data_IF_032236261300
#
_entry.id   IF_032236261300
#
_cell.length_a   1.000
_cell.length_b   1.000
_cell.length_c   1.000
_cell.angle_alpha   90.00
_cell.angle_beta   90.00
_cell.angle_gamma   90.00
#
_symmetry.space_group_name_H-M   'P 1'
#
loop_
_entity.id
_entity.type
_entity.pdbx_description
1 polymer ?
#
# COMPACT_ATOMS: atom_id res chain seq x y z
N UNK A 1 -11.66 -3.99 -24.23
CA UNK A 1 -11.82 -5.53 -25.09
C UNK A 1 -12.20 -6.20 -24.38
N UNK A 2 -10.66 -6.94 -23.69
CA UNK A 2 -11.11 -8.47 -22.92
C UNK A 2 -11.18 -8.45 -21.30
N UNK A 3 -10.81 -7.17 -20.91
CA UNK A 3 -11.49 -7.84 -19.17
C UNK A 3 -12.70 -7.17 -19.46
N UNK A 4 -13.32 -6.37 -20.10
CA UNK A 4 -14.84 -6.57 -20.14
C UNK A 4 -15.49 -7.95 -20.55
N UNK A 5 -15.04 -8.78 -21.20
CA UNK A 5 -15.31 -10.41 -20.97
C UNK A 5 -15.46 -11.47 -20.47
N UNK A 6 -14.30 -11.21 -19.32
CA UNK A 6 -14.20 -12.05 -17.97
C UNK A 6 -16.00 -12.05 -16.81
N UNK A 7 -16.01 -13.46 -17.09
CA UNK A 7 -17.58 -13.13 -16.10
C UNK A 7 -17.02 -12.78 -14.56
N UNK A 8 -18.12 -12.42 -14.02
CA UNK A 8 -17.99 -11.99 -12.54
C UNK A 8 -17.25 -13.29 -11.70
N UNK A 9 -17.53 -13.89 -12.05
CA UNK A 9 -16.95 -15.70 -11.11
C UNK A 9 -15.37 -15.70 -11.34
N UNK A 10 -15.13 -15.47 -12.65
CA UNK A 10 -13.67 -15.27 -13.32
C UNK A 10 -12.70 -13.91 -12.57
N UNK A 11 -13.69 -12.97 -12.25
CA UNK A 11 -12.95 -11.92 -11.88
C UNK A 11 -12.83 -12.22 -9.95
N UNK A 12 -13.20 -12.75 -9.41
CA UNK A 12 -13.70 -12.94 -8.08
C UNK A 12 -13.10 -14.01 -7.88
N UNK A 13 -12.69 -15.02 -8.69
CA UNK A 13 -11.54 -16.50 -7.90
C UNK A 13 -10.25 -15.81 -8.05
N UNK A 14 -9.89 -14.50 -9.62
CA UNK A 14 -8.52 -14.10 -9.66
C UNK A 14 -8.18 -12.97 -8.25
N UNK A 15 -9.02 -12.26 -8.08
CA UNK A 15 -9.01 -11.18 -6.65
C UNK A 15 -8.59 -12.72 -5.57
N UNK A 16 -9.09 -13.56 -5.22
CA UNK A 16 -8.82 -14.48 -4.23
C UNK A 16 -7.58 -14.94 -4.26
N UNK A 17 -7.43 -15.38 -5.74
CA UNK A 17 -5.80 -15.83 -5.66
C UNK A 17 -4.86 -15.15 -5.31
N UNK A 18 -5.23 -13.93 -5.72
CA UNK A 18 -4.36 -12.74 -5.41
C UNK A 18 -4.24 -11.88 -4.22
N UNK A 19 -5.56 -12.17 -3.31
CA UNK A 19 -5.19 -11.96 -1.53
C UNK A 19 -4.84 -13.89 -0.93
N UNK A 20 -5.16 -14.60 -1.54
CA UNK A 20 -4.25 -15.99 -1.04
C UNK A 20 -2.62 -15.71 -0.99
N UNK A 21 -2.31 -15.23 -2.66
CA UNK A 21 -0.72 -15.51 -2.46
C UNK A 21 -0.16 -14.17 -1.43
N UNK A 22 -0.91 -12.85 -1.43
CA UNK A 22 -0.59 -11.78 -0.41
C UNK A 22 -0.25 -12.26 1.49
N UNK A 23 -1.50 -13.02 1.36
CA UNK A 23 -1.50 -13.80 2.76
C UNK A 23 -0.57 -14.57 2.72
N UNK A 24 0.27 -15.70 2.20
CA UNK A 24 1.18 -16.45 2.19
C UNK A 24 2.59 -15.64 2.13
N UNK A 25 2.60 -14.49 1.80
CA UNK A 25 3.69 -13.69 0.96
C UNK A 25 4.10 -13.08 2.33
N UNK A 26 3.13 -12.40 2.96
CA UNK A 26 3.39 -11.90 4.22
C UNK A 26 3.45 -12.88 5.57
N UNK A 27 2.88 -13.74 5.57
CA UNK A 27 2.75 -14.98 6.25
C UNK A 27 5.01 -15.18 6.48
N UNK A 28 5.26 -15.49 5.20
CA UNK A 28 6.37 -15.84 5.09
C UNK A 28 7.37 -14.87 5.01
N UNK A 29 7.08 -13.15 5.11
CA UNK A 29 8.20 -12.27 5.53
C UNK A 29 8.37 -12.12 7.70
N UNK A 30 7.08 -12.30 7.98
CA UNK A 30 6.79 -12.06 9.75
C UNK A 30 7.22 -13.48 10.52
N UNK A 31 7.28 -14.44 9.75
CA UNK A 31 7.88 -16.07 9.99
C UNK A 31 9.28 -15.89 10.96
N UNK A 32 10.25 -14.55 10.14
CA UNK A 32 11.79 -14.43 10.37
C UNK A 32 11.51 -14.15 12.78
N UNK A 33 10.99 -13.35 12.81
CA UNK A 33 10.75 -12.72 14.39
C UNK A 33 10.98 -13.82 15.45
N UNK A 34 10.25 -14.46 15.40
CA UNK A 34 10.23 -14.96 16.84
C UNK A 34 11.53 -16.15 17.46
N UNK A 35 12.26 -16.79 15.91
CA UNK A 35 13.26 -17.53 16.59
C UNK A 35 14.64 -16.85 15.96
N UNK A 36 14.44 -16.19 14.63
CA UNK A 36 15.90 -15.92 13.95
C UNK A 36 16.82 -14.77 14.53
N UNK A 37 16.60 -13.98 15.83
CA UNK A 37 17.40 -13.35 16.61
C UNK A 37 18.32 -14.31 17.30
N UNK A 38 17.79 -15.17 18.37
CA UNK A 38 18.18 -16.25 18.54
C UNK A 38 19.58 -17.00 17.92
N UNK A 39 18.90 -17.30 16.89
CA UNK A 39 19.74 -18.60 15.92
C UNK A 39 20.94 -17.97 15.69
N UNK A 40 20.31 -16.53 14.78
CA UNK A 40 21.97 -15.47 14.60
C UNK A 40 22.88 -15.59 15.59
N UNK A 41 22.53 -15.36 17.00
CA UNK A 41 23.49 -15.11 17.94
C UNK A 41 24.38 -16.54 17.82
N UNK A 42 23.30 -17.63 17.68
CA UNK A 42 24.29 -18.84 18.14
C UNK A 42 25.48 -19.21 17.15
N UNK A 43 24.68 -18.79 15.71
CA UNK A 43 25.95 -18.90 14.87
C UNK A 43 27.35 -17.68 14.81
N UNK A 44 27.25 -17.06 15.95
CA UNK A 44 28.17 -15.78 16.10
C UNK A 44 27.96 -14.36 15.97
N UNK A 45 26.54 -14.55 15.21
CA UNK A 45 26.71 -12.67 14.51
C UNK A 45 26.07 -11.86 15.90
N UNK A 46 26.69 -10.42 15.51
CA UNK A 46 26.23 -9.80 16.69
C UNK A 46 24.70 -9.37 16.15
N UNK A 47 24.20 -8.79 17.69
CA UNK A 47 22.68 -8.08 17.45
C UNK A 47 23.08 -6.74 16.36
N UNK A 48 23.63 -6.28 16.18
CA UNK A 48 23.76 -5.56 14.96
C UNK A 48 23.30 -5.74 13.74
N UNK A 49 24.02 -7.22 13.36
CA UNK A 49 24.08 -7.46 12.32
C UNK A 49 22.70 -8.49 12.45
N UNK A 50 21.92 -9.22 13.00
CA UNK A 50 20.91 -9.99 13.11
C UNK A 50 20.00 -8.26 12.25
N UNK A 51 20.09 -7.16 13.13
CA UNK A 51 19.12 -5.64 13.12
C UNK A 51 19.54 -5.30 11.56
N UNK A 52 20.14 -5.63 10.72
CA UNK A 52 21.00 -5.11 9.70
C UNK A 52 20.09 -6.38 8.45
N UNK A 53 20.10 -7.49 8.76
CA UNK A 53 19.55 -8.96 7.95
C UNK A 53 18.19 -8.61 7.86
N UNK A 54 17.32 -7.80 8.99
CA UNK A 54 16.29 -7.52 9.06
C UNK A 54 15.62 -6.42 8.38
N UNK A 55 16.63 -5.58 8.69
CA UNK A 55 16.41 -4.34 7.66
C UNK A 55 16.25 -3.82 6.67
N UNK A 56 17.33 -4.41 6.11
CA UNK A 56 17.52 -4.41 4.65
C UNK A 56 16.42 -4.88 3.94
N UNK A 57 15.65 -5.77 4.05
CA UNK A 57 14.56 -5.80 3.65
C UNK A 57 14.06 -5.00 2.45
N UNK A 58 13.48 -4.15 3.65
CA UNK A 58 12.45 -2.83 3.66
C UNK A 58 13.23 -1.96 2.78
N UNK A 59 14.81 -2.29 2.78
CA UNK A 59 15.26 -0.94 1.97
C UNK A 59 15.36 -1.41 0.59
N UNK A 60 15.97 -2.50 0.39
CA UNK A 60 15.77 -3.38 -0.83
C UNK A 60 14.23 -3.05 -1.68
N UNK A 61 12.98 -3.22 -0.70
CA UNK A 61 11.84 -2.77 -1.24
C UNK A 61 11.76 -1.53 -1.98
N UNK A 62 11.96 -0.84 -1.35
CA UNK A 62 12.17 0.59 -1.31
C UNK A 62 13.15 1.02 -2.44
N UNK A 63 14.04 0.62 -3.00
CA UNK A 63 14.93 0.57 -3.64
C UNK A 63 14.63 -0.04 -5.65
N UNK A 64 14.02 -1.13 -5.33
CA UNK A 64 13.66 -1.80 -6.51
C UNK A 64 12.44 -1.71 -6.85
N UNK A 65 11.07 -1.24 -5.97
CA UNK A 65 9.40 -1.06 -6.42
C UNK A 65 9.42 -0.06 -7.33
N UNK A 66 9.94 0.87 -7.63
CA UNK A 66 9.72 2.22 -8.64
C UNK A 66 10.51 1.47 -9.56
N UNK A 67 11.59 0.56 -9.71
CA UNK A 67 12.27 0.19 -11.49
C UNK A 67 11.31 -1.02 -11.48
N UNK A 68 10.33 -1.63 -10.68
CA UNK A 68 10.04 -3.11 -10.94
C UNK A 68 8.66 -2.43 -11.42
N UNK A 69 7.77 -0.99 -11.01
CA UNK A 69 6.59 0.06 -11.95
C UNK A 69 6.91 -0.04 -13.32
N UNK A 70 8.03 0.59 -13.53
CA UNK A 70 8.14 1.10 -14.95
C UNK A 70 8.74 -0.32 -15.77
N UNK A 71 9.39 -1.55 -14.97
CA UNK A 71 9.15 -2.79 -15.49
C UNK A 71 8.39 -3.52 -16.35
N UNK A 72 7.83 -3.70 -15.65
CA UNK A 72 6.27 -4.30 -15.82
C UNK A 72 5.82 -3.57 -16.90
N UNK A 73 6.08 -2.49 -17.09
CA UNK A 73 5.04 -1.48 -18.14
C UNK A 73 5.79 -2.27 -19.39
N UNK A 74 6.88 -2.99 -19.49
CA UNK A 74 7.37 -3.37 -21.02
C UNK A 74 7.71 -4.62 -20.74
N UNK A 75 7.58 -5.68 -20.33
CA UNK A 75 7.33 -7.00 -20.02
C UNK A 75 6.30 -7.86 -19.96
N UNK A 76 5.30 -7.04 -19.23
CA UNK A 76 3.89 -7.37 -18.68
C UNK A 76 4.04 -8.26 -17.41
N UNK A 77 2.21 -7.73 -16.70
CA UNK A 77 2.19 -7.58 -15.46
C UNK A 77 1.89 -9.19 -14.80
N UNK A 78 1.90 -9.94 -15.74
CA UNK A 78 1.89 -11.42 -15.52
C UNK A 78 3.23 -12.00 -15.41
N UNK A 79 4.37 -12.09 -16.38
CA UNK A 79 5.56 -12.16 -16.34
C UNK A 79 6.41 -11.67 -15.09
N UNK A 80 5.96 -10.45 -14.67
CA UNK A 80 6.78 -10.03 -13.51
C UNK A 80 5.95 -10.49 -12.29
N UNK A 81 4.59 -10.67 -12.11
CA UNK A 81 4.39 -11.03 -11.31
C UNK A 81 4.66 -12.93 -10.86
N UNK A 82 4.72 -13.56 -11.48
CA UNK A 82 5.21 -15.18 -11.77
C UNK A 82 6.37 -15.19 -11.08
N UNK A 83 7.44 -14.34 -12.42
CA UNK A 83 9.05 -14.67 -11.72
C UNK A 83 9.07 -13.97 -10.24
N UNK A 84 8.89 -12.80 -9.66
CA UNK A 84 8.73 -12.75 -8.30
C UNK A 84 8.29 -13.54 -6.99
N UNK A 85 6.75 -14.64 -7.70
CA UNK A 85 7.14 -15.13 -6.98
C UNK A 85 7.91 -16.52 -6.16
N UNK A 86 8.24 -16.85 -7.62
CA UNK A 86 9.16 -17.79 -7.84
C UNK A 86 10.29 -17.77 -7.45
N UNK A 87 10.79 -15.95 -7.47
CA UNK A 87 12.34 -15.55 -6.76
C UNK A 87 11.97 -15.69 -5.57
N UNK A 88 11.02 -14.90 -4.81
CA UNK A 88 10.40 -15.18 -3.07
C UNK A 88 10.53 -16.57 -2.31
N UNK A 89 9.54 -17.72 -3.53
CA UNK A 89 9.57 -18.43 -3.13
C UNK A 89 11.01 -19.72 -2.82
N UNK A 90 11.58 -19.28 -3.78
CA UNK A 90 13.25 -20.41 -4.19
C UNK A 90 14.24 -19.42 -2.73
N UNK A 91 14.05 -17.97 -2.76
CA UNK A 91 14.59 -17.35 -2.04
C UNK A 91 14.53 -17.96 -0.21
N UNK A 92 13.05 -18.14 0.12
CA UNK A 92 12.53 -18.53 1.10
C UNK A 92 13.51 -20.24 1.68
N UNK A 93 13.22 -20.78 0.60
CA UNK A 93 13.96 -22.05 0.89
C UNK A 93 15.49 -22.44 0.83
N UNK A 94 16.10 -21.47 0.61
CA UNK A 94 17.35 -21.16 0.28
C UNK A 94 17.42 -20.80 1.55
N UNK A 95 16.74 -20.09 2.65
CA UNK A 95 16.90 -19.02 3.57
C UNK A 95 17.34 -20.61 4.61
N UNK A 96 15.88 -21.59 4.20
CA UNK A 96 16.10 -22.61 4.99
C UNK A 96 17.50 -23.63 5.39
N UNK A 97 17.81 -23.53 4.20
CA UNK A 97 19.00 -23.86 3.92
C UNK A 97 20.26 -23.42 4.62
N UNK A 98 20.63 -22.49 4.83
CA UNK A 98 21.10 -21.70 5.68
C UNK A 98 21.60 -21.85 6.91
N UNK A 99 20.67 -23.04 7.51
CA UNK A 99 20.80 -23.99 8.66
C UNK A 99 22.55 -24.80 8.08
N UNK A 100 22.84 -25.24 7.32
CA UNK A 100 23.68 -26.16 6.63
C UNK A 100 24.73 -25.32 7.03
N UNK A 101 25.05 -24.06 6.94
CA UNK A 101 26.50 -22.85 6.18
C UNK A 101 27.32 -22.41 7.52
N UNK A 102 28.36 -22.62 7.44
CA UNK A 102 29.53 -22.35 8.30
C UNK A 102 29.11 -21.18 9.47
N UNK A 103 29.12 -20.64 10.61
CA UNK A 103 29.11 -19.86 11.15
C UNK A 103 29.88 -19.03 11.11
N UNK A 104 29.52 -17.17 11.54
CA UNK A 104 30.11 -15.94 11.18
C UNK A 104 29.98 -15.43 9.88
N UNK A 105 30.77 -14.82 9.18
CA UNK A 105 30.55 -13.62 8.35
C UNK A 105 29.93 -14.24 7.02
N UNK A 106 30.79 -15.54 6.86
CA UNK A 106 29.70 -16.28 5.30
C UNK A 106 28.29 -16.35 5.99
N UNK A 107 27.65 -16.80 6.97
CA UNK A 107 26.21 -16.49 7.23
C UNK A 107 25.87 -15.53 6.69
N UNK A 108 26.29 -14.43 7.52
CA UNK A 108 26.13 -13.30 7.37
C UNK A 108 25.62 -12.95 5.67
N UNK A 109 26.90 -13.20 5.24
CA UNK A 109 26.35 -12.58 4.20
C UNK A 109 25.72 -13.34 3.02
N UNK A 110 25.54 -15.01 3.32
CA UNK A 110 24.49 -15.38 2.61
C UNK A 110 23.19 -14.72 2.87
N UNK A 111 23.11 -14.79 4.25
CA UNK A 111 21.56 -14.44 5.38
C UNK A 111 20.95 -12.51 4.07
N UNK A 112 21.83 -11.87 3.64
CA UNK A 112 21.61 -10.59 3.21
C UNK A 112 21.51 -11.02 1.89
N UNK A 113 22.33 -11.43 1.29
CA UNK A 113 22.04 -11.77 -0.28
C UNK A 113 20.82 -12.65 -0.36
N UNK A 114 20.51 -13.67 -0.15
CA UNK A 114 18.89 -14.50 0.21
C UNK A 114 18.00 -13.22 0.14
N UNK A 115 17.71 -12.82 1.17
CA UNK A 115 16.80 -11.56 1.95
C UNK A 115 16.81 -10.44 1.03
N UNK A 116 17.70 -9.90 0.16
CA UNK A 116 18.11 -8.80 -0.75
C UNK A 116 17.28 -9.47 -1.87
N UNK A 117 18.01 -10.64 -2.71
CA UNK A 117 17.04 -11.24 -3.58
C UNK A 117 16.02 -11.42 -3.24
N UNK A 118 15.22 -11.68 -2.36
CA UNK A 118 14.21 -12.37 -1.67
C UNK A 118 13.03 -10.72 -1.86
N UNK A 119 13.67 -9.72 -1.53
CA UNK A 119 12.98 -8.34 -1.40
C UNK A 119 12.66 -7.80 -2.73
N UNK A 120 13.73 -7.70 -3.71
CA UNK A 120 13.65 -7.70 -5.29
C UNK A 120 12.49 -8.88 -5.39
N UNK A 121 12.11 -10.13 -5.53
CA UNK A 121 11.05 -10.81 -5.38
C UNK A 121 9.99 -10.42 -5.31
N UNK A 122 9.93 -9.79 -4.17
CA UNK A 122 8.39 -9.64 -3.15
C UNK A 122 7.93 -8.37 -3.94
N UNK A 123 9.39 -7.34 -3.94
CA UNK A 123 8.87 -6.39 -4.70
C UNK A 123 8.47 -6.12 -6.20
N UNK A 124 8.35 -6.75 -7.11
CA UNK A 124 8.00 -7.85 -8.11
C UNK A 124 6.49 -7.94 -7.88
N UNK A 125 6.40 -9.00 -7.09
CA UNK A 125 5.03 -9.46 -6.79
C UNK A 125 3.73 -8.09 -6.48
N UNK A 126 4.48 -7.52 -5.12
CA UNK A 126 3.22 -6.67 -4.83
C UNK A 126 2.73 -5.68 -5.79
N UNK A 127 3.86 -5.27 -6.65
CA UNK A 127 3.65 -4.26 -7.34
C UNK A 127 3.15 -4.82 -8.91
N UNK A 128 3.17 -5.96 -9.16
CA UNK A 128 2.29 -6.47 -9.66
C UNK A 128 0.84 -6.96 -10.04
N UNK A 129 0.68 -7.96 -8.15
CA UNK A 129 -0.31 -7.76 -7.90
C UNK A 129 -1.22 -7.01 -7.65
N UNK A 130 -1.05 -5.67 -7.06
CA UNK A 130 -2.29 -4.65 -7.33
C UNK A 130 -2.42 -3.95 -8.77
N UNK A 131 -1.09 -3.64 -9.55
CA UNK A 131 -1.63 -3.64 -10.71
C UNK A 131 -2.75 -4.70 -11.65
N UNK A 132 -3.03 -5.63 -11.44
CA UNK A 132 -3.17 -6.79 -12.01
C UNK A 132 -4.72 -6.46 -11.54
N UNK A 133 -4.99 -6.52 -9.64
CA UNK A 133 -6.01 -6.39 -9.19
C UNK A 133 -6.91 -4.61 -9.71
N UNK A 134 -6.59 -4.28 -9.91
CA UNK A 134 -6.79 -2.72 -9.82
C UNK A 134 -7.49 -2.34 -11.70
N UNK A 135 -6.41 -3.71 -12.81
CA UNK A 135 -7.07 -3.25 -14.18
C UNK A 135 -7.92 -4.46 -14.11
N UNK A 136 -7.95 -5.14 -13.53
CA UNK A 136 -9.82 -6.12 -13.50
C UNK A 136 -10.76 -5.18 -12.80
N UNK A 137 -10.35 -4.38 -11.52
CA UNK A 137 -11.98 -3.45 -10.95
C UNK A 137 -11.51 -2.40 -11.31
N UNK A 138 -11.80 -1.47 -12.50
CA UNK A 138 -11.37 -0.46 -12.47
C UNK A 138 -12.14 0.51 -11.77
N UNK A 139 -13.11 0.84 -11.61
CA UNK A 139 -14.63 1.10 -10.50
C UNK A 139 -13.99 0.95 -9.24
N UNK A 140 -13.28 0.11 -8.41
CA UNK A 140 -13.33 -0.37 -7.06
C UNK A 140 -11.76 -0.11 -6.84
N UNK A 141 -10.76 0.51 -6.61
CA UNK A 141 -9.79 0.71 -6.97
C UNK A 141 -9.15 0.32 -5.17
N UNK A 142 -9.90 0.85 -4.29
CA UNK A 142 -9.29 1.32 -2.88
C UNK A 142 -9.99 -0.01 -2.46
N UNK A 143 -11.36 -0.25 -2.51
CA UNK A 143 -11.44 -2.02 -2.32
C UNK A 143 -10.84 -2.96 -2.32
N UNK A 144 -10.75 -3.16 -3.61
CA UNK A 144 -9.27 -4.09 -4.14
C UNK A 144 -7.90 -4.10 -3.31
N UNK A 145 -7.55 -2.89 -3.17
CA UNK A 145 -6.17 -2.39 -2.32
C UNK A 145 -6.67 -2.72 -1.04
N UNK A 146 -7.83 -2.49 -0.41
CA UNK A 146 -8.03 -2.77 0.99
C UNK A 146 -8.08 -4.14 1.31
N UNK A 147 -8.93 -4.94 0.49
CA UNK A 147 -9.19 -6.33 0.61
C UNK A 147 -7.46 -7.41 0.87
N UNK A 148 -6.45 -6.57 -0.85
CA UNK A 148 -5.39 -7.29 -0.22
C UNK A 148 -4.71 -6.90 0.63
N UNK A 149 -4.59 -5.49 1.29
CA UNK A 149 -3.95 -4.98 2.70
C UNK A 149 -4.23 -6.02 3.80
N UNK A 150 -5.71 -6.37 3.57
CA UNK A 150 -6.22 -7.08 4.81
C UNK A 150 -5.61 -8.88 4.36
N UNK A 151 -5.69 -9.05 3.36
CA UNK A 151 -5.10 -10.36 3.64
C UNK A 151 -3.74 -9.96 3.56
N UNK A 152 -3.31 -9.08 3.31
CA UNK A 152 -0.99 -9.26 4.15
C UNK A 152 -1.23 -9.06 5.31
N UNK A 153 -2.28 -8.02 5.67
CA UNK A 153 -2.18 -8.00 7.54
C UNK A 153 -2.40 -9.17 8.03
N UNK A 154 -3.53 -10.08 8.01
CA UNK A 154 -3.52 -11.30 8.21
C UNK A 154 -2.35 -12.38 8.20
N UNK A 155 -2.28 -12.36 7.43
CA UNK A 155 -0.82 -13.16 7.35
C UNK A 155 0.37 -12.50 7.99
N UNK A 156 0.50 -11.09 8.10
CA UNK A 156 1.74 -10.73 9.11
C UNK A 156 1.45 -11.27 10.61
N UNK A 157 -0.05 -11.46 11.04
CA UNK A 157 -0.32 -11.74 12.09
C UNK A 157 -0.19 -13.13 12.58
N UNK A 158 -0.50 -14.00 11.53
CA UNK A 158 -0.35 -15.68 11.63
C UNK A 158 1.23 -16.32 11.06
N UNK A 159 1.69 -14.77 11.13
CA UNK A 159 3.26 -16.15 10.51
C UNK A 159 4.23 -16.04 11.53
N UNK A 160 4.43 -14.97 12.59
CA UNK A 160 5.28 -15.28 13.78
C UNK A 160 4.32 -17.19 14.84
N UNK A 161 3.19 -17.31 14.55
CA UNK A 161 2.61 -18.45 15.31
C UNK A 161 3.00 -19.53 14.58
N UNK A 162 2.22 -19.70 13.46
CA UNK A 162 2.69 -21.08 12.28
C UNK A 162 4.44 -21.11 12.29
N UNK A 163 5.23 -20.09 12.51
CA UNK A 163 6.49 -19.87 12.08
C UNK A 163 7.26 -20.85 13.70
N UNK A 164 6.62 -19.85 14.79
CA UNK A 164 7.01 -20.64 16.23
C UNK A 164 6.62 -21.90 16.39
N UNK A 165 5.41 -22.48 15.73
CA UNK A 165 4.97 -23.99 15.86
C UNK A 165 5.93 -24.66 15.13
N UNK A 166 6.19 -24.30 13.62
CA UNK A 166 7.01 -25.40 12.71
C UNK A 166 8.46 -25.44 13.14
N UNK A 167 9.34 -24.18 13.79
CA UNK A 167 10.15 -24.23 14.42
C UNK A 167 10.37 -25.30 15.50
N UNK A 168 9.16 -25.43 16.50
CA UNK A 168 9.56 -26.14 17.33
C UNK A 168 9.12 -27.67 17.04
N UNK A 169 8.65 -28.08 15.86
CA UNK A 169 8.22 -29.23 15.28
C UNK A 169 9.60 -29.66 14.54
N UNK A 170 10.29 -28.82 13.47
CA UNK A 170 11.31 -29.16 12.95
C UNK A 170 12.72 -28.61 12.49
N UNK A 171 12.59 -27.64 13.51
CA UNK A 171 14.20 -26.55 13.62
C UNK A 171 14.12 -25.55 12.83
N UNK A 172 15.21 -24.73 12.63
CA UNK A 172 15.04 -23.38 11.65
C UNK A 172 14.90 -23.72 10.47
N UNK A 173 15.55 -25.02 9.73
CA UNK A 173 14.37 -24.93 8.51
C UNK A 173 12.91 -25.66 7.76
N UNK A 174 12.19 -25.70 8.70
CA UNK A 174 11.28 -26.43 8.78
C UNK A 174 9.87 -25.34 8.13
N UNK A 175 9.62 -24.55 9.04
CA UNK A 175 9.43 -22.94 8.63
C UNK A 175 9.76 -22.54 7.41
N UNK A 176 10.40 -21.94 6.63
CA UNK A 176 11.05 -22.07 5.53
C UNK A 176 10.81 -22.75 4.45
N UNK A 177 11.43 -23.82 4.39
CA UNK A 177 10.80 -24.72 3.27
C UNK A 177 9.37 -25.15 3.31
N UNK A 178 8.35 -25.17 4.10
CA UNK A 178 6.98 -25.54 4.47
C UNK A 178 6.42 -24.07 3.75
N UNK A 179 6.92 -23.41 4.24
CA UNK A 179 6.16 -21.59 3.54
C UNK A 179 6.38 -21.38 2.17
N UNK A 180 7.44 -21.50 1.94
CA UNK A 180 8.06 -21.13 0.36
C UNK A 180 7.36 -22.44 -0.58
N UNK A 181 7.90 -23.60 -0.33
CA UNK A 181 7.10 -24.69 -0.95
C UNK A 181 5.37 -24.38 -1.31
N UNK A 182 4.98 -24.30 -0.43
CA UNK A 182 3.08 -23.56 -0.15
C UNK A 182 2.97 -22.67 -1.21
N UNK A 183 4.07 -21.84 -0.98
CA UNK A 183 4.13 -20.34 -1.71
C UNK A 183 4.73 -20.63 -3.51
N UNK A 184 5.17 -22.02 -4.03
CA UNK A 184 5.61 -22.34 -4.87
C UNK A 184 4.71 -23.23 -5.51
N UNK A 185 3.86 -23.86 -4.55
CA UNK A 185 2.38 -24.45 -5.14
C UNK A 185 1.76 -22.93 -5.52
N UNK A 186 1.57 -22.53 -4.88
CA UNK A 186 0.53 -21.33 -5.20
C UNK A 186 0.53 -20.55 -6.52
N UNK A 187 1.90 -20.43 -6.40
CA UNK A 187 2.33 -20.19 -8.11
C UNK A 187 1.98 -20.69 -9.11
N UNK A 188 2.04 -22.39 -9.09
CA UNK A 188 1.55 -23.20 -10.10
C UNK A 188 0.36 -22.82 -10.32
N UNK A 189 -0.44 -22.88 -9.44
CA UNK A 189 -2.52 -22.35 -9.43
C UNK A 189 -2.33 -21.38 -9.91
N UNK A 190 -2.03 -19.84 -9.69
CA UNK A 190 -1.71 -19.06 -9.88
C UNK A 190 -1.35 -18.57 -11.70
N UNK A 191 -0.32 -19.50 -12.08
CA UNK A 191 0.07 -19.63 -13.57
C UNK A 191 -1.18 -19.92 -14.37
N UNK A 192 -1.58 -21.19 -13.82
CA UNK A 192 -2.86 -21.55 -14.57
C UNK A 192 -4.20 -20.91 -14.60
N UNK A 193 -4.93 -20.28 -13.24
CA UNK A 193 -5.42 -19.27 -13.04
C UNK A 193 -5.74 -18.23 -13.69
N UNK A 194 -4.32 -17.55 -14.59
CA UNK A 194 -3.92 -15.92 -14.25
C UNK A 194 -3.72 -16.25 -15.51
N UNK A 195 -5.22 -15.67 -16.40
CA UNK A 195 -4.97 -15.61 -17.85
C UNK A 195 -4.54 -14.67 -18.56
N UNK A 196 -3.76 -14.66 -19.80
CA UNK A 196 -3.07 -14.20 -20.38
C UNK A 196 -3.54 -12.53 -20.62
N UNK A 197 -4.22 -11.64 -19.79
CA UNK A 197 -4.94 -11.03 -19.70
C UNK A 197 -3.86 -9.37 -19.69
N UNK A 198 -3.26 -9.76 -20.04
CA UNK A 198 -1.56 -9.17 -19.90
C UNK A 198 -0.92 -9.28 -20.64
N UNK A 199 -1.01 -9.81 -22.41
CA UNK A 199 -0.54 -9.56 -23.62
C UNK A 199 -0.72 -7.78 -23.94
N UNK A 200 -0.66 -7.52 -23.65
CA UNK A 200 -0.13 -6.04 -24.15
C UNK A 200 0.12 -6.03 -25.74
N UNK A 201 -0.57 -5.63 -26.60
CA UNK A 201 -0.81 -5.96 -27.90
C UNK A 201 0.40 -4.47 -27.64
N UNK A 202 1.78 -4.96 -28.15
CA UNK A 202 2.36 -3.72 -28.50
C UNK A 202 1.85 -2.83 -29.69
N UNK A 203 0.44 -3.05 -30.62
CA UNK A 203 0.23 -2.45 -31.27
C UNK A 203 -1.10 -1.13 -30.93
N UNK A 204 -1.43 -1.35 -29.86
CA UNK A 204 -2.66 -0.24 -29.22
C UNK A 204 -2.15 1.02 -28.82
N UNK A 205 -1.25 0.99 -27.79
CA UNK A 205 -0.08 2.07 -27.33
C UNK A 205 1.33 2.71 -27.99
N UNK A 206 0.99 3.48 -29.27
CA UNK A 206 1.93 4.72 -29.63
C UNK A 206 2.04 5.71 -28.14
N UNK A 207 1.61 5.63 -27.19
CA UNK A 207 1.85 6.62 -26.49
C UNK A 207 2.87 5.76 -25.78
N UNK A 208 3.96 6.54 -25.43
CA UNK A 208 5.36 6.79 -24.67
C UNK A 208 5.17 6.51 -23.64
N UNK A 209 5.26 5.65 -22.56
CA UNK A 209 5.03 5.40 -20.83
C UNK A 209 5.38 7.27 -20.21
N UNK A 210 4.57 7.55 -19.62
CA UNK A 210 4.56 8.88 -19.05
C UNK A 210 5.36 9.11 -18.09
N UNK A 211 6.42 9.48 -17.76
CA UNK A 211 7.03 9.34 -17.00
C UNK A 211 6.81 9.02 -15.50
N UNK A 212 7.45 8.29 -14.84
CA UNK A 212 7.58 8.36 -13.01
C UNK A 212 7.38 9.78 -12.61
N UNK A 213 8.52 10.41 -12.80
CA UNK A 213 9.44 11.37 -12.81
C UNK A 213 8.03 12.74 -12.80
N UNK A 214 7.16 12.68 -14.03
CA UNK A 214 5.65 13.48 -14.08
C UNK A 214 4.54 13.18 -12.85
N UNK A 215 4.90 12.31 -12.06
CA UNK A 215 3.79 11.72 -10.78
C UNK A 215 4.33 12.52 -10.05
N UNK A 216 5.56 12.35 -9.88
CA UNK A 216 6.37 12.53 -8.16
C UNK A 216 7.06 14.28 -8.60
N UNK A 217 6.70 14.78 -9.17
CA UNK A 217 6.92 16.39 -9.63
C UNK A 217 5.53 17.01 -9.45
N UNK A 218 4.48 16.02 -8.66
CA UNK A 218 3.23 16.96 -8.48
C UNK A 218 2.81 16.71 -6.86
N UNK A 219 2.90 18.26 -6.33
CA UNK A 219 2.68 18.27 -4.81
C UNK A 219 1.44 17.77 -4.46
N UNK A 220 0.10 17.14 -4.94
CA UNK A 220 -0.91 16.11 -4.60
C UNK A 220 -0.06 15.10 -4.34
N UNK A 221 0.69 14.74 -5.35
CA UNK A 221 0.94 12.91 -5.00
C UNK A 221 1.94 13.01 -4.29
N UNK A 222 3.16 14.16 -4.27
CA UNK A 222 4.00 13.92 -2.70
C UNK A 222 3.62 14.28 -1.55
N UNK A 223 2.09 14.88 -1.53
CA UNK A 223 1.91 15.05 -0.51
C UNK A 223 1.36 13.69 0.56
N UNK A 224 0.39 12.66 -0.78
CA UNK A 224 0.21 11.65 -0.24
C UNK A 224 0.46 10.71 -0.03
N UNK A 225 1.60 11.38 -0.82
CA UNK A 225 3.01 9.64 -0.65
C UNK A 225 3.59 9.77 0.82
N UNK A 226 4.01 11.50 1.28
CA UNK A 226 4.19 11.34 2.08
C UNK A 226 3.50 11.26 3.83
N UNK A 227 2.10 11.26 3.47
CA UNK A 227 1.33 11.05 4.78
C UNK A 227 1.00 9.19 4.51
N UNK A 228 1.78 8.76 3.68
CA UNK A 228 1.81 6.80 3.76
C UNK A 228 3.02 6.88 4.29
N UNK A 229 4.20 7.84 3.96
CA UNK A 229 5.89 7.22 4.90
C UNK A 229 5.56 7.66 6.27
N UNK A 230 4.54 8.34 6.49
CA UNK A 230 4.41 8.95 8.16
C UNK A 230 3.69 7.92 8.55
N UNK A 231 2.70 7.23 8.03
CA UNK A 231 1.49 6.50 8.56
C UNK A 231 2.77 4.73 8.33
N UNK A 232 3.16 4.49 7.46
CA UNK A 232 4.21 3.35 7.83
C UNK A 232 5.65 3.41 8.69
N UNK A 233 5.92 4.90 8.84
CA UNK A 233 7.15 4.70 9.86
C UNK A 233 6.08 4.70 11.62
N UNK A 234 5.18 4.98 11.81
CA UNK A 234 4.81 4.76 13.27
C UNK A 234 4.61 3.32 13.35
N UNK A 235 3.86 2.61 12.09
CA UNK A 235 4.01 1.14 12.21
C UNK A 235 4.95 0.25 12.68
N UNK A 236 5.99 0.66 11.70
CA UNK A 236 7.53 0.09 12.25
C UNK A 236 7.90 0.38 13.08
N UNK A 237 7.60 1.91 14.00
CA UNK A 237 8.22 2.13 15.02
C UNK A 237 7.23 1.71 16.10
N UNK A 238 6.18 1.01 15.71
CA UNK A 238 5.30 0.53 16.98
C UNK A 238 5.81 -1.23 17.19
N UNK A 239 6.21 -1.81 16.00
CA UNK A 239 6.85 -3.07 16.14
C UNK A 239 8.23 -3.20 17.19
N UNK A 240 8.62 -2.22 17.02
CA UNK A 240 10.49 -2.04 17.92
C UNK A 240 10.77 -1.64 19.10
N UNK A 241 9.35 -0.45 19.30
CA UNK A 241 9.69 0.48 20.73
C UNK A 241 8.60 0.07 21.53
N UNK A 242 7.18 -0.05 21.03
CA UNK A 242 6.82 -0.60 22.01
C UNK A 242 6.87 -1.67 22.78
N UNK A 243 7.12 -2.91 22.83
CA UNK A 243 7.43 -4.20 23.41
C UNK A 243 8.41 -3.51 24.51
N UNK A 244 9.62 -3.33 24.43
CA UNK A 244 10.46 -3.18 25.62
C UNK A 244 9.69 -1.83 26.63
N UNK A 245 8.89 -0.62 26.19
CA UNK A 245 7.66 0.25 26.85
C UNK A 245 7.28 -0.69 27.81
N UNK A 246 5.93 -1.67 27.18
CA UNK A 246 5.12 -2.18 27.40
C UNK A 246 5.97 -3.01 29.07
N UNK A 247 7.23 -3.92 28.80
CA UNK A 247 7.48 -4.34 30.06
C UNK A 247 8.16 -3.67 30.79
N UNK A 248 8.64 -3.08 31.09
CA UNK A 248 9.43 -1.76 31.72
C UNK A 248 8.31 -0.63 32.62
N UNK A 249 6.73 -0.69 32.20
CA UNK A 249 6.07 0.29 33.08
C UNK A 249 5.30 -0.70 33.18
N UNK A 250 4.51 -1.97 33.05
CA UNK A 250 3.50 -2.27 33.42
C UNK A 250 4.23 -3.92 34.30
N UNK A 251 5.11 -4.48 33.74
CA UNK A 251 6.19 -5.56 34.13
C UNK A 251 5.00 -6.80 33.56
N UNK A 252 4.47 -6.42 32.32
CA UNK A 252 3.38 -7.46 31.85
C UNK A 252 4.17 -8.82 31.36
N UNK A 253 3.75 -9.89 31.21
CA UNK A 253 4.48 -11.15 30.39
C UNK A 253 4.29 -10.91 29.28
N UNK A 254 5.57 -11.53 28.20
CA UNK A 254 5.13 -11.55 26.98
C UNK A 254 4.07 -11.63 26.08
N UNK A 255 3.28 -12.57 26.42
CA UNK A 255 2.16 -12.96 25.78
C UNK A 255 1.22 -11.81 25.66
N UNK A 256 1.11 -11.10 27.15
CA UNK A 256 0.14 -10.08 26.92
C UNK A 256 1.04 -8.78 25.87
N UNK A 257 1.96 -8.21 25.81
CA UNK A 257 2.89 -7.60 25.64
C UNK A 257 2.31 -8.29 23.73
N UNK A 258 2.52 -9.40 23.20
CA UNK A 258 2.52 -9.75 22.35
C UNK A 258 0.64 -9.54 21.43
N UNK A 259 -0.23 -9.87 22.51
CA UNK A 259 -1.58 -9.68 22.58
C UNK A 259 -1.99 -7.94 21.80
N UNK A 260 -1.33 -7.15 22.72
CA UNK A 260 -1.22 -5.72 22.56
C UNK A 260 -0.55 -5.15 21.82
N UNK A 261 0.20 -5.86 20.52
CA UNK A 261 0.72 -5.30 19.35
C UNK A 261 0.40 -5.88 18.71
N UNK A 262 -0.60 -7.47 18.76
CA UNK A 262 -1.40 -8.14 17.84
C UNK A 262 -2.92 -6.66 17.68
N UNK A 263 -3.11 -6.36 18.48
CA UNK A 263 -4.72 -5.48 18.24
C UNK A 263 -4.42 -4.35 17.17
N UNK A 264 -3.41 -3.54 16.97
CA UNK A 264 -3.48 -2.65 16.11
C UNK A 264 -3.54 -3.41 14.77
N UNK A 265 -2.83 -4.11 14.57
CA UNK A 265 -2.65 -4.86 13.33
C UNK A 265 -4.08 -5.45 12.89
N UNK A 266 -4.36 -6.23 13.71
CA UNK A 266 -6.24 -7.03 13.63
C UNK A 266 -7.01 -5.86 12.99
N UNK A 267 -6.73 -4.64 14.14
CA UNK A 267 -7.90 -3.38 13.29
C UNK A 267 -7.31 -2.34 11.91
N UNK A 268 -6.39 -2.81 12.22
CA UNK A 268 -5.50 -1.89 10.58
C UNK A 268 -6.15 -3.18 9.61
N UNK A 269 -6.20 -4.68 9.83
CA UNK A 269 -6.82 -5.56 8.40
C UNK A 269 -8.53 -5.61 8.34
N UNK A 270 -9.03 -5.05 9.75
CA UNK A 270 -10.74 -5.40 9.40
C UNK A 270 -10.94 -3.86 8.68
N UNK A 271 -10.40 -2.87 9.44
CA UNK A 271 -10.70 -1.21 8.33
C UNK A 271 -10.29 -1.17 7.05
N UNK A 272 -9.33 -1.88 7.13
CA UNK A 272 -8.98 -1.50 5.66
C UNK A 272 -10.00 -1.81 4.49
N UNK A 273 -10.07 -2.79 4.50
CA UNK A 273 -11.20 -3.39 3.85
C UNK A 273 -13.02 -2.39 3.98
N UNK A 274 -12.76 -1.62 5.21
CA UNK A 274 -13.94 -0.87 5.61
C UNK A 274 -13.84 0.19 4.48
N UNK A 275 -12.54 0.68 5.35
CA UNK A 275 -12.38 2.30 4.20
C UNK A 275 -12.24 1.72 2.65
N UNK A 276 -11.85 0.89 1.87
CA UNK A 276 -11.60 0.95 1.11
C UNK A 276 -13.20 0.90 0.43
N UNK A 277 -14.29 -0.01 0.37
CA UNK A 277 -15.72 0.31 0.32
C UNK A 277 -16.27 1.87 0.54
N UNK A 278 -15.75 2.36 1.46
CA UNK A 278 -16.13 3.62 1.46
C UNK A 278 -15.59 4.56 0.70
N UNK A 279 -14.49 4.92 0.50
CA UNK A 279 -13.52 5.72 -0.55
C UNK A 279 -14.43 5.63 -1.73
N UNK A 280 -14.38 4.20 -2.25
CA UNK A 280 -15.32 3.69 -3.94
C UNK A 280 -16.98 4.45 -3.66
N UNK A 281 -17.66 3.90 -2.67
CA UNK A 281 -19.21 3.97 -2.67
C UNK A 281 -19.17 5.37 -2.64
N UNK A 282 -18.43 6.83 -1.96
CA UNK A 282 -18.67 8.01 -1.47
C UNK A 282 -17.75 8.93 -2.31
N UNK A 283 -16.57 8.66 -2.77
CA UNK A 283 -15.84 9.00 -3.82
C UNK A 283 -15.01 10.33 -2.19
N UNK A 284 -14.89 9.59 -1.46
CA UNK A 284 -14.35 10.49 -0.17
C UNK A 284 -12.70 10.06 0.17
N UNK A 285 -11.73 9.69 -0.68
CA UNK A 285 -10.91 9.42 -0.54
C UNK A 285 -9.60 10.31 0.34
N UNK A 286 -10.10 10.95 0.01
CA UNK A 286 -8.87 12.37 0.28
C UNK A 286 -9.75 12.96 2.04
N UNK A 287 -10.84 12.98 2.20
CA UNK A 287 -11.48 13.67 3.18
C UNK A 287 -11.11 12.40 4.33
N UNK A 288 -11.35 11.11 3.96
CA UNK A 288 -10.93 10.01 5.22
C UNK A 288 -9.21 10.07 5.07
N UNK A 289 -8.39 9.75 4.42
CA UNK A 289 -7.01 10.29 4.87
C UNK A 289 -7.11 11.48 5.92
N UNK A 290 -7.24 13.13 5.41
CA UNK A 290 -7.28 13.77 6.15
C UNK A 290 -7.93 13.52 7.55
N UNK A 291 -9.04 12.69 7.79
CA UNK A 291 -10.00 12.40 8.96
C UNK A 291 -8.44 11.57 9.77
N UNK A 292 -7.96 10.30 8.90
CA UNK A 292 -7.28 10.06 9.65
C UNK A 292 -5.51 10.45 10.48
N UNK A 293 -5.14 11.02 9.12
CA UNK A 293 -4.00 11.43 9.63
C UNK A 293 -4.43 12.66 11.19
N UNK A 294 -5.63 13.26 10.70
CA UNK A 294 -5.83 14.23 12.23
C UNK A 294 -6.04 13.39 13.62
N UNK A 295 -6.96 12.18 13.16
CA UNK A 295 -6.93 11.22 13.95
C UNK A 295 -5.91 10.58 14.92
N UNK A 296 -4.88 10.29 14.23
CA UNK A 296 -3.76 9.88 14.71
C UNK A 296 -2.80 10.87 15.26
N UNK A 297 -2.51 11.82 14.92
CA UNK A 297 -2.34 13.60 15.31
C UNK A 297 -2.51 13.35 16.85
N UNK A 298 -3.81 13.72 16.79
CA UNK A 298 -5.08 13.60 18.37
C UNK A 298 -4.30 12.60 19.58
N UNK A 299 -4.84 11.34 18.61
CA UNK A 299 -4.71 10.10 19.42
C UNK A 299 -3.00 10.28 20.31
N UNK A 300 -2.08 10.41 19.47
CA UNK A 300 -0.42 10.24 19.81
C UNK A 300 -0.45 11.34 21.50
N UNK A 301 -1.14 12.50 21.46
CA UNK A 301 -1.21 13.20 22.52
C UNK A 301 -1.91 13.28 23.64
N UNK A 302 -2.85 12.11 23.18
CA UNK A 302 -3.79 12.10 24.56
C UNK A 302 -3.10 10.16 25.12
N UNK A 303 -2.23 9.31 24.47
CA UNK A 303 -2.26 8.09 24.93
C UNK A 303 -0.92 8.12 25.31
N UNK A 304 -0.18 9.24 25.37
CA UNK A 304 1.23 9.22 26.11
C UNK A 304 1.30 11.19 25.96
N UNK A 305 0.83 11.99 27.62
CA UNK A 305 1.29 13.04 27.87
C UNK A 305 2.44 13.34 27.19
N UNK A 306 2.32 14.60 26.39
CA UNK A 306 3.27 15.55 26.21
C UNK A 306 4.29 15.75 27.20
N UNK A 307 5.25 15.93 27.49
CA UNK A 307 5.99 16.30 29.31
C UNK A 307 5.14 17.53 29.53
N UNK A 308 4.14 18.01 29.44
CA UNK A 308 4.05 19.36 29.76
C UNK A 308 2.56 19.04 30.56
N UNK A 309 2.20 17.66 30.08
CA UNK A 309 0.29 17.34 30.26
C UNK A 309 0.65 16.46 31.29
N UNK A 310 -0.12 17.14 33.05
CA UNK A 310 -0.09 16.24 34.17
C UNK A 310 -1.03 14.91 34.31
N UNK A 311 -0.84 13.90 33.42
CA UNK A 311 -1.61 13.08 33.47
C UNK A 311 -1.23 11.40 33.38
N UNK A 312 -1.39 10.35 33.95
CA UNK A 312 -0.61 9.40 33.67
C UNK A 312 -1.08 8.29 32.54
N UNK A 313 -0.52 7.63 32.23
CA UNK A 313 -1.21 6.18 30.97
C UNK A 313 -1.64 5.17 31.79
N UNK A 314 -3.22 5.04 31.55
CA UNK A 314 -3.94 4.21 32.16
C UNK A 314 -3.61 2.88 31.38
N UNK A 315 -4.21 2.05 31.19
CA UNK A 315 -4.26 0.74 30.67
C UNK A 315 -5.28 0.81 29.28
N UNK A 316 -6.61 1.22 29.55
CA UNK A 316 -7.55 1.37 28.96
C UNK A 316 -7.47 2.62 27.85
N UNK A 317 -6.70 3.81 28.36
CA UNK A 317 -6.74 4.61 27.38
C UNK A 317 -5.55 4.02 26.53
N UNK A 318 -4.72 3.26 26.58
CA UNK A 318 -3.47 2.84 26.45
C UNK A 318 -3.75 1.78 24.81
N UNK A 319 -4.99 0.81 25.58
CA UNK A 319 -5.83 -0.17 24.74
C UNK A 319 -6.57 0.61 23.56
N UNK A 320 -7.55 1.98 23.73
CA UNK A 320 -7.80 2.80 23.23
C UNK A 320 -7.48 3.38 22.24
N UNK A 321 -6.10 3.70 22.44
CA UNK A 321 -5.02 3.99 21.96
C UNK A 321 -4.32 3.02 20.75
N UNK A 322 -4.28 1.94 20.92
CA UNK A 322 -3.59 0.91 19.57
C UNK A 322 -5.03 0.82 18.64
N UNK A 323 -6.38 0.92 19.14
CA UNK A 323 -7.30 0.52 18.45
C UNK A 323 -7.33 1.95 17.36
N UNK A 324 -7.52 3.06 17.71
CA UNK A 324 -7.32 4.49 17.41
C UNK A 324 -6.61 4.26 15.98
N UNK A 325 -5.28 4.09 16.34
CA UNK A 325 -3.65 3.74 15.73
C UNK A 325 -4.06 2.93 14.61
N UNK A 326 -4.52 1.66 14.84
CA UNK A 326 -5.35 0.55 13.45
C UNK A 326 -6.05 1.26 12.59
N UNK A 327 -7.47 1.87 13.78
CA UNK A 327 -8.13 2.61 12.66
C UNK A 327 -7.32 3.65 11.53
N UNK A 328 -6.75 4.66 12.09
CA UNK A 328 -6.37 5.68 11.39
C UNK A 328 -5.02 5.74 10.74
N UNK A 329 -4.34 4.31 10.66
CA UNK A 329 -3.52 3.88 9.82
C UNK A 329 -3.77 3.63 8.73
N UNK A 330 -4.78 2.26 8.87
CA UNK A 330 -5.61 2.28 7.78
C UNK A 330 -6.34 3.07 6.48
N UNK A 331 -6.71 3.96 7.26
CA UNK A 331 -7.20 5.27 6.79
C UNK A 331 -6.66 6.21 5.99
N UNK A 332 -5.20 5.89 6.36
CA UNK A 332 -4.26 6.90 5.92
C UNK A 332 -4.01 6.09 4.50
N UNK A 333 -3.69 4.33 4.73
CA UNK A 333 -2.97 3.92 3.40
C UNK A 333 -3.77 3.55 2.66
N UNK A 334 -4.88 3.03 2.80
CA UNK A 334 -5.97 2.70 1.53
C UNK A 334 -6.35 3.47 0.52
N UNK A 335 -6.50 4.57 1.00
CA UNK A 335 -7.52 5.92 -0.20
C UNK A 335 -5.99 5.79 -0.87
N UNK A 336 -4.64 5.79 -0.60
CA UNK A 336 -3.66 7.07 -1.23
C UNK A 336 -3.57 6.25 -3.11
N UNK A 337 -3.48 5.21 -3.08
CA UNK A 337 -3.76 4.33 -4.17
C UNK A 337 -4.77 4.79 -5.31
N UNK A 338 -5.74 5.02 -4.59
CA UNK A 338 -7.19 5.86 -5.54
C UNK A 338 -6.88 6.95 -6.01
N UNK A 339 -6.24 7.94 -4.75
CA UNK A 339 -6.00 9.20 -4.81
C UNK A 339 -4.92 9.14 -6.51
N UNK A 340 -3.72 8.66 -6.13
CA UNK A 340 -2.41 8.86 -6.98
C UNK A 340 -3.04 8.12 -8.46
N UNK A 341 -3.85 7.27 -8.75
CA UNK A 341 -4.40 6.89 -9.78
C UNK A 341 -5.50 7.33 -10.40
N UNK A 342 -6.21 8.24 -9.49
CA UNK A 342 -7.30 9.52 -9.81
C UNK A 342 -6.80 10.62 -10.58
N UNK A 343 -5.16 11.02 -10.15
CA UNK A 343 -5.07 12.15 -10.25
C UNK A 343 -4.09 11.68 -11.48
N UNK A 344 -3.26 10.48 -11.61
CA UNK A 344 -3.15 10.30 -13.23
C UNK A 344 -3.63 10.78 -14.09
N UNK A 345 -5.25 9.80 -14.45
CA UNK A 345 -6.24 10.42 -14.95
C UNK A 345 -6.49 11.51 -15.62
N UNK A 346 -6.12 12.42 -14.55
CA UNK A 346 -6.36 14.21 -15.05
C UNK A 346 -5.76 14.69 -15.54
N UNK A 347 -4.01 14.37 -15.89
CA UNK A 347 -3.52 14.48 -16.47
C UNK A 347 -3.54 14.05 -18.07
N UNK A 348 -4.45 13.05 -18.02
CA UNK A 348 -4.27 12.42 -19.70
C UNK A 348 -3.09 11.15 -19.82
N UNK A 349 -2.84 10.38 -18.70
CA UNK A 349 -2.79 8.82 -18.42
C UNK A 349 -3.32 8.00 -18.70
N UNK A 350 -3.19 7.24 -19.60
CA UNK A 350 -4.35 6.07 -19.90
C UNK A 350 -4.70 5.16 -18.49
N UNK A 351 -5.66 4.56 -18.18
CA UNK A 351 -6.49 3.27 -17.45
C UNK A 351 -6.01 2.21 -18.05
N UNK A 352 -4.17 1.92 -18.41
CA UNK A 352 -3.47 1.04 -18.56
C UNK A 352 -2.90 0.28 -17.80
N UNK A 353 -2.34 -1.09 -17.79
CA UNK A 353 -1.92 -1.30 -16.71
C UNK A 353 -0.05 -0.44 -16.31
N UNK A 354 0.38 -0.22 -17.05
CA UNK A 354 1.63 0.61 -17.32
C UNK A 354 1.23 1.96 -16.27
N UNK A 355 0.09 2.18 -16.19
CA UNK A 355 -0.26 3.65 -15.17
C UNK A 355 -0.13 2.66 -13.75
N UNK A 356 -1.19 1.85 -13.68
CA UNK A 356 -1.17 1.34 -12.51
C UNK A 356 0.11 0.92 -11.96
N UNK A 357 0.92 -0.10 -12.69
CA UNK A 357 2.46 -0.54 -12.06
C UNK A 357 3.33 0.70 -11.69
N UNK A 358 3.56 1.92 -12.54
CA UNK A 358 3.90 2.83 -11.75
C UNK A 358 3.55 3.33 -10.62
N UNK A 359 1.99 3.42 -10.16
CA UNK A 359 1.13 4.26 -9.06
C UNK A 359 1.58 2.99 -7.70
N UNK A 360 1.39 1.81 -8.53
CA UNK A 360 1.58 0.85 -7.37
C UNK A 360 3.49 0.88 -6.79
N UNK A 361 4.58 1.09 -7.97
CA UNK A 361 5.50 1.08 -7.76
C UNK A 361 5.90 2.15 -6.44
N UNK A 362 5.01 3.30 -7.00
CA UNK A 362 5.38 4.03 -6.16
C UNK A 362 4.81 4.60 -5.12
N UNK A 363 3.44 4.25 -4.42
CA UNK A 363 2.98 3.67 -2.88
C UNK A 363 3.93 3.16 -2.35
N UNK A 364 4.10 1.40 -2.94
CA UNK A 364 5.06 0.24 -2.40
C UNK A 364 6.29 1.49 -1.86
N UNK A 365 7.23 2.23 -2.62
CA UNK A 365 8.58 2.90 -2.38
C UNK A 365 8.37 3.57 -1.23
N UNK A 366 6.49 4.37 -1.12
CA UNK A 366 6.77 5.35 0.51
C UNK A 366 6.19 3.96 1.61
N UNK A 367 5.32 3.49 1.45
CA UNK A 367 5.69 2.46 2.58
C UNK A 367 6.87 1.37 2.66
N UNK A 368 7.57 1.21 1.90
CA UNK A 368 8.79 0.93 2.24
C UNK A 368 9.28 1.42 2.85
N UNK A 369 10.03 2.91 2.22
CA UNK A 369 10.51 3.78 2.99
C UNK A 369 10.80 3.98 4.33
N UNK A 370 9.07 4.51 4.47
CA UNK A 370 8.66 4.73 6.33
C UNK A 370 8.82 3.55 6.88
N UNK A 371 9.00 2.00 6.78
CA UNK A 371 8.52 1.40 7.41
C UNK A 371 10.42 0.96 7.86
N UNK A 372 10.90 1.12 6.65
CA UNK A 372 12.84 1.26 7.26
C UNK A 372 13.05 2.58 8.13
N UNK A 373 12.23 3.28 8.01
CA UNK A 373 12.93 4.50 8.81
C UNK A 373 12.26 4.72 10.04
N UNK A 374 11.21 3.99 10.23
CA UNK A 374 10.47 4.13 11.73
C UNK A 374 11.22 3.28 12.58
N UNK A 375 11.48 2.00 12.27
CA UNK A 375 12.38 1.08 13.53
C UNK A 375 13.86 1.59 13.68
N UNK A 376 14.30 2.36 12.61
CA UNK A 376 15.54 2.72 12.72
C UNK A 376 15.77 3.91 13.35
N UNK A 377 15.23 5.11 13.06
CA UNK A 377 14.99 5.95 13.37
C UNK A 377 14.69 6.25 15.38
N UNK A 378 13.50 5.38 15.34
CA UNK A 378 12.73 5.55 15.96
C UNK A 378 13.30 4.84 17.36
N UNK A 379 13.82 3.95 16.73
CA UNK A 379 14.85 3.03 18.22
C UNK A 379 15.71 4.37 18.40
N UNK A 380 16.63 4.89 17.64
CA UNK A 380 17.76 5.83 18.27
C UNK A 380 17.34 6.69 18.97
N UNK A 381 15.81 7.42 18.55
CA UNK A 381 15.25 8.33 19.31
C UNK A 381 14.75 7.92 20.74
N UNK A 382 14.46 6.99 20.99
CA UNK A 382 13.60 6.47 22.06
C UNK A 382 14.58 6.40 22.94
N UNK A 383 15.78 6.14 22.53
CA UNK A 383 17.56 5.80 23.82
C UNK A 383 17.46 6.82 24.17
N UNK A 384 17.56 8.56 22.96
CA UNK A 384 18.43 9.41 23.80
C UNK A 384 17.21 10.29 24.21
N UNK A 385 16.11 10.35 23.98
CA UNK A 385 14.81 11.73 24.07
C UNK A 385 13.69 10.68 24.87
N UNK A 386 13.68 9.34 24.98
CA UNK A 386 12.56 8.67 25.83
C UNK A 386 11.38 8.72 25.01
N UNK A 387 10.52 8.49 25.33
CA UNK A 387 9.13 7.73 24.53
C UNK A 387 8.21 8.88 24.30
N UNK A 388 8.17 9.99 25.19
CA UNK A 388 7.46 10.48 25.55
C UNK A 388 7.61 12.19 24.08
N UNK A 389 8.97 12.36 23.98
CA UNK A 389 9.09 13.02 23.37
C UNK A 389 9.38 12.50 21.85
N UNK A 390 9.15 11.44 21.42
CA UNK A 390 9.32 10.65 20.25
C UNK A 390 7.81 10.31 19.83
N UNK A 391 7.24 10.52 20.55
CA UNK A 391 5.30 10.17 20.34
C UNK A 391 5.02 11.28 20.17
N UNK A 392 5.40 12.65 20.81
CA UNK A 392 4.82 14.39 20.67
C UNK A 392 5.61 14.49 19.33
N UNK A 393 7.20 14.25 18.97
CA UNK A 393 7.46 14.44 17.42
C UNK A 393 6.75 13.50 16.51
N UNK A 394 6.17 12.45 16.87
CA UNK A 394 5.14 11.62 15.73
C UNK A 394 3.95 12.69 15.58
N UNK A 395 3.24 12.92 16.63
CA UNK A 395 2.17 13.64 16.51
C UNK A 395 2.33 14.96 15.88
N UNK A 396 3.25 15.91 15.93
CA UNK A 396 3.79 16.61 15.27
C UNK A 396 3.61 16.62 13.63
N UNK A 397 4.39 15.08 13.21
CA UNK A 397 4.76 14.78 12.03
C UNK A 397 3.55 14.31 11.13
N UNK A 398 2.43 13.62 11.96
CA UNK A 398 1.30 13.84 11.80
C UNK A 398 0.51 14.93 11.39
N UNK A 399 0.08 15.92 12.29
CA UNK A 399 -0.12 17.07 11.94
C UNK A 399 0.51 17.97 11.07
N UNK A 400 1.73 17.95 10.80
CA UNK A 400 2.14 18.50 9.36
C UNK A 400 1.83 17.95 8.59
N UNK A 401 1.77 16.79 7.85
CA UNK A 401 1.22 16.01 7.24
C UNK A 401 -0.15 16.00 6.71
N UNK A 402 -1.24 16.03 7.72
CA UNK A 402 -2.59 16.59 8.03
C UNK A 402 -2.81 18.08 7.00
N UNK A 403 -1.74 18.61 7.37
CA UNK A 403 -1.57 20.67 7.13
C UNK A 403 -1.36 20.38 5.80
N UNK A 404 -0.20 19.74 5.24
CA UNK A 404 0.26 19.71 3.29
C UNK A 404 -0.50 19.21 3.05
N UNK A 405 -1.75 17.93 3.33
CA UNK A 405 -3.13 17.11 3.14
C UNK A 405 -3.91 18.08 2.70
N UNK A 406 -4.21 18.84 3.53
CA UNK A 406 -5.69 19.99 3.24
C UNK A 406 -4.99 21.10 2.55
N UNK A 407 -4.06 21.94 2.26
CA UNK A 407 -3.20 22.51 1.52
C UNK A 407 -3.05 22.10 -0.09
N UNK A 408 -2.39 21.15 0.07
CA UNK A 408 -2.57 20.28 -1.49
C UNK A 408 -3.65 20.97 -2.46
N UNK A 409 -4.60 20.02 -2.21
CA UNK A 409 -5.97 20.11 -3.05
C UNK A 409 -6.11 21.38 -3.10
N UNK A 410 -5.89 22.40 -2.34
CA UNK A 410 -6.84 23.94 -2.18
C UNK A 410 -5.59 24.67 -3.50
N UNK A 411 -4.51 24.03 -3.57
CA UNK A 411 -3.39 24.99 -4.36
C UNK A 411 -3.98 23.99 -5.63
N UNK A 412 -4.01 23.20 -5.84
CA UNK A 412 -4.43 22.45 -6.82
C UNK A 412 -5.74 23.29 -7.83
N UNK A 413 -6.72 22.77 -6.82
CA UNK A 413 -7.92 23.53 -7.80
C UNK A 413 -7.64 25.07 -7.83
N UNK A 414 -6.98 25.98 -7.19
CA UNK A 414 -6.73 27.21 -7.29
C UNK A 414 -5.60 27.18 -8.84
N UNK A 415 -4.99 26.20 -9.26
CA UNK A 415 -3.62 26.20 -10.26
C UNK A 415 -4.56 25.69 -11.98
N UNK A 416 -5.68 24.80 -11.36
CA UNK A 416 -6.59 24.24 -12.60
C UNK A 416 -7.26 25.29 -13.34
N UNK A 417 -8.06 26.15 -12.43
CA UNK A 417 -8.47 26.75 -12.87
C UNK A 417 -7.89 28.10 -13.32
N UNK A 418 -6.79 28.52 -13.06
CA UNK A 418 -5.88 29.39 -13.45
C UNK A 418 -5.17 29.18 -14.78
N UNK A 419 -5.19 27.50 -14.74
CA UNK A 419 -4.49 26.89 -16.28
C UNK A 419 -5.82 27.36 -17.15
N UNK A 420 -7.31 26.76 -16.79
CA UNK A 420 -8.04 26.73 -17.64
C UNK A 420 -8.57 28.20 -17.97
N UNK A 421 -8.56 29.10 -17.13
CA UNK A 421 -8.58 30.48 -17.52
C UNK A 421 -7.74 31.25 -18.35
N UNK A 422 -6.85 30.46 -18.09
CA UNK A 422 -5.39 31.37 -18.92
C UNK A 422 -5.70 30.69 -20.60
N UNK A 423 -6.16 29.22 -20.74
CA UNK A 423 -6.15 28.35 -21.96
C UNK A 423 -7.45 29.36 -22.76
N UNK A 424 -8.36 29.30 -22.37
CA UNK A 424 -9.66 30.15 -22.77
C UNK A 424 -9.59 31.76 -22.90
N UNK A 425 -8.59 32.43 -22.05
CA UNK A 425 -8.13 33.44 -22.67
C UNK A 425 -7.07 33.64 -23.82
N UNK A 426 -6.53 32.65 -24.71
CA UNK A 426 -5.88 32.10 -25.18
C UNK A 426 -6.60 31.83 -26.42
N UNK A 427 -7.43 31.23 -26.17
CA UNK A 427 -8.39 31.05 -27.62
C UNK A 427 -9.28 32.04 -27.78
N UNK A 428 -9.78 32.93 -26.66
CA UNK A 428 -9.86 34.28 -27.29
C UNK A 428 -9.31 35.19 -27.93
N UNK A 429 -7.98 35.44 -27.70
CA UNK A 429 -7.24 36.12 -28.13
C UNK A 429 -7.16 35.47 -29.47
N UNK A 430 -6.74 34.46 -29.73
CA UNK A 430 -6.82 33.94 -31.14
C UNK A 430 -7.67 33.86 -32.28
N UNK A 431 -9.29 34.16 -31.54
CA UNK A 431 -10.00 34.41 -32.22
C UNK A 431 -10.65 35.77 -32.43
N UNK A 432 -9.84 36.70 -31.95
CA UNK A 432 -10.15 38.11 -32.11
C UNK A 432 -9.08 38.75 -32.87
N UNK A 433 -7.79 37.74 -33.34
CA UNK A 433 -7.23 38.40 -34.76
C UNK A 433 -7.02 37.54 -35.83
N UNK A 434 -7.82 36.23 -35.65
CA UNK A 434 -7.94 35.90 -37.19
C UNK A 434 -9.07 35.78 -37.84
N UNK A 435 -9.93 36.51 -38.27
CA UNK A 435 -11.37 35.87 -39.19
C UNK A 435 -11.27 34.94 -39.98
N UNK A 436 -11.08 33.61 -39.69
CA UNK A 436 -11.41 32.33 -40.57
C UNK A 436 -11.65 31.42 -39.35
N UNK A 437 -13.00 31.21 -39.46
CA UNK A 437 -13.68 29.22 -38.44
C UNK A 437 -12.59 28.47 -39.26
N UNK A 438 -12.29 26.98 -38.41
CA UNK A 438 -12.25 26.09 -38.71
C UNK A 438 -13.06 25.64 -37.29
N UNK A 439 -14.30 24.47 -37.95
CA UNK A 439 -15.22 23.26 -37.02
C UNK A 439 -13.86 22.81 -36.09
N UNK A 440 -13.67 22.60 -35.17
CA UNK A 440 -13.57 21.32 -34.39
C UNK A 440 -14.14 20.89 -33.63
N UNK A 441 -15.01 19.82 -33.41
CA UNK A 441 -15.73 18.77 -32.69
C UNK A 441 -14.58 19.10 -31.35
N UNK A 442 -15.48 19.27 -30.02
CA UNK A 442 -15.08 19.11 -28.59
C UNK A 442 -15.91 18.15 -27.88
N UNK A 443 -15.07 16.99 -27.06
CA UNK A 443 -15.93 16.24 -26.76
C UNK A 443 -16.99 16.87 -25.31
N UNK A 444 -18.22 16.54 -25.39
CA UNK A 444 -19.24 16.56 -24.46
C UNK A 444 -18.91 16.37 -23.28
N UNK A 445 -18.58 17.36 -22.23
CA UNK A 445 -18.40 17.02 -20.83
C UNK A 445 -20.01 17.17 -20.25
N UNK A 446 -20.98 15.97 -20.15
CA UNK A 446 -21.90 15.60 -19.06
C UNK A 446 -21.27 15.90 -17.35
N UNK A 447 -21.26 17.06 -17.08
CA UNK A 447 -21.33 16.95 -15.30
C UNK A 447 -22.16 18.36 -15.08
N UNK A 448 -23.35 18.38 -15.16
CA UNK A 448 -24.59 19.49 -14.35
C UNK A 448 -25.35 18.98 -14.30
N UNK A 449 -26.62 18.79 -13.51
CA UNK A 449 -27.98 18.56 -13.30
C UNK A 449 -27.66 17.12 -12.61
N UNK A 450 -27.05 17.06 -11.29
CA UNK A 450 -28.19 16.22 -10.31
C UNK A 450 -28.27 17.19 -8.85
N UNK A 451 -29.45 18.15 -9.02
CA UNK A 451 -29.98 18.38 -7.52
C UNK A 451 -31.25 19.34 -7.67
N UNK A 452 -32.32 18.73 -7.28
CA UNK A 452 -33.51 19.64 -7.53
C UNK A 452 -34.34 19.06 -8.02
N UNK A 453 -35.33 17.86 -8.11
CA UNK A 453 -37.29 18.66 -7.16
C UNK A 453 -37.64 17.37 -6.58
N UNK A 454 -38.32 17.76 -5.81
CA UNK A 454 -39.09 17.22 -4.59
C UNK A 454 -41.08 17.38 -4.90
N UNK A 455 -41.50 17.02 -5.33
CA UNK A 455 -43.15 17.09 -4.92
C UNK A 455 -43.63 17.49 -6.60
N UNK A 456 -44.70 16.24 -6.61
CA UNK A 456 -45.84 16.61 -7.52
C UNK A 456 -45.71 15.79 -8.63
N UNK A 457 -47.22 14.37 -8.29
CA UNK A 457 -48.19 14.12 -8.82
C UNK A 457 -47.93 13.72 -11.11
N UNK A 458 -48.18 12.43 -11.01
CA UNK A 458 -49.17 12.60 -12.41
C UNK A 458 -48.20 12.39 -13.48
N UNK A 459 -47.92 12.06 -14.63
CA UNK A 459 -49.17 10.79 -15.15
C UNK A 459 -48.81 9.82 -16.47
N UNK A 460 -49.35 8.79 -16.20
CA UNK A 460 -48.87 7.92 -17.16
C UNK A 460 -49.51 8.11 -18.38
N UNK A 461 -48.95 8.07 -19.48
CA UNK A 461 -49.59 7.69 -20.88
C UNK A 461 -48.43 6.76 -21.91
N UNK A 462 -48.39 6.36 -22.79
CA UNK A 462 -48.17 5.41 -24.24
C UNK A 462 -47.94 6.45 -24.90
N UNK A 463 -46.77 6.25 -25.82
CA UNK A 463 -47.20 5.53 -27.30
C UNK A 463 -45.35 5.30 -27.67
N UNK A 464 -45.38 4.14 -28.03
CA UNK A 464 -44.63 3.33 -28.73
C UNK A 464 -45.27 4.07 -30.80
N UNK A 465 -44.50 4.44 -31.58
CA UNK A 465 -44.71 5.07 -32.30
C UNK A 465 -43.54 4.86 -33.63
N UNK A 466 -43.24 3.60 -33.95
CA UNK A 466 -42.20 3.73 -35.48
C UNK A 466 -42.78 3.95 -36.31
N UNK A 467 -41.97 4.75 -37.40
CA UNK A 467 -42.16 5.09 -39.27
C UNK A 467 -41.37 6.08 -39.40
N UNK A 468 -40.42 5.82 -39.86
CA UNK A 468 -39.85 4.83 -41.05
C UNK A 468 -39.82 5.99 -42.71
N UNK A 469 -38.75 6.65 -42.72
CA UNK A 469 -38.74 6.54 -44.33
C UNK A 469 -38.51 8.24 -44.84
N UNK A 470 -37.56 8.31 -45.48
CA UNK A 470 -37.36 9.01 -47.15
C UNK A 470 -37.50 10.85 -46.44
N UNK A 471 -36.91 11.81 -46.88
CA UNK A 471 -36.20 11.66 -48.05
C UNK A 471 -34.69 12.55 -48.17
#
# INVERSE_FOLDING_TARGET
>A
GEVAGLSRARRNVLLASLALVNFFASTAFSVLGPFFPREANLKGLSVTMTGIIVGEFQLVICLCSPLVGAFTSSIGGRFVYSWGLVICSVCSILFGALEYCPPGIVFAVMCLLTRGVSAIGTSMFVVSSFSIATRLFPNRLSTVFGLLETAGGLGFMVGPVIGGALFQLGGFKLPFVSLGGFLLLVVLLSLCVMPSLVNDDPSIDGSRPKSVWTLVREPFCLATLFGMCVASSFLGFVDVSFQPFLTAKFHFSPVIVGLMLFLPALIYSISAALWGYLVDSRGAGLPIMIGGLAAFAVCLLFVYPAPFLPYDTNLPSLIAALVVVGLACSAVVVPVFNLIATESYKRGFDRSLTTYSVVSGLVNTAFAFGAFVGPTLGGVALDKFGLAWVLTGYSGLFGLATLICLIGPVRQNRGFMRRETRGMSFLVNEEGEGGRSPAIVGPVSQSADCLIDRDGRNEANNNYGSIGNTV
#
